data_IF_472371623097
#
_entry.id   IF_472371623097
#
_cell.length_a   1.000
_cell.length_b   1.000
_cell.length_c   1.000
_cell.angle_alpha   90.00
_cell.angle_beta   90.00
_cell.angle_gamma   90.00
#
_symmetry.space_group_name_H-M   'P 1'
#
loop_
_entity.id
_entity.type
_entity.pdbx_description
1 polymer ?
#
# COMPACT_ATOMS: atom_id res chain seq x y z
N UNK A 1 10.80 -8.54 37.96
CA UNK A 1 10.37 -9.28 37.41
C UNK A 1 8.90 -9.03 36.83
N UNK A 2 8.43 -9.12 35.51
CA UNK A 2 7.42 -10.20 34.89
C UNK A 2 6.19 -10.06 35.54
N UNK A 3 4.85 -9.81 34.89
CA UNK A 3 5.15 -10.49 33.77
C UNK A 3 3.82 -9.43 32.59
N UNK A 4 3.55 -9.24 31.64
CA UNK A 4 2.78 -10.23 30.70
C UNK A 4 1.29 -10.72 30.60
N UNK A 5 0.56 -10.18 30.18
CA UNK A 5 -0.50 -10.56 29.27
C UNK A 5 -1.13 -10.47 27.98
N UNK A 6 -0.54 -11.28 27.05
CA UNK A 6 -0.89 -12.37 26.89
C UNK A 6 -2.86 -12.43 25.85
N UNK A 7 -2.68 -13.33 24.60
CA UNK A 7 -3.29 -13.34 23.69
C UNK A 7 -4.99 -13.82 23.97
N UNK A 8 -6.10 -13.73 23.09
CA UNK A 8 -7.32 -13.91 23.21
C UNK A 8 -8.12 -14.04 24.15
N UNK A 9 -9.48 -13.39 24.52
CA UNK A 9 -10.85 -13.85 25.30
C UNK A 9 -11.36 -14.90 24.58
N UNK A 10 -11.42 -16.23 25.59
CA UNK A 10 -12.75 -17.11 25.53
C UNK A 10 -13.60 -16.31 26.52
N UNK A 11 -14.82 -16.49 26.06
CA UNK A 11 -15.97 -16.38 26.96
C UNK A 11 -15.99 -15.52 28.28
N UNK A 12 -16.86 -14.61 28.12
CA UNK A 12 -17.66 -14.10 29.50
C UNK A 12 -18.45 -12.83 29.61
N UNK A 13 -19.72 -12.72 29.30
CA UNK A 13 -20.57 -11.67 28.48
C UNK A 13 -20.87 -10.83 29.95
N UNK A 14 -20.44 -9.30 29.65
CA UNK A 14 -20.84 -8.03 30.28
C UNK A 14 -21.69 -6.91 29.20
N UNK A 15 -22.78 -6.82 29.48
CA UNK A 15 -23.72 -5.82 28.37
C UNK A 15 -22.73 -4.97 27.75
N UNK A 16 -22.78 -5.29 26.32
CA UNK A 16 -22.60 -3.90 25.02
C UNK A 16 -24.36 -3.34 25.01
N UNK A 17 -24.53 -2.29 24.90
CA UNK A 17 -25.71 -1.75 23.91
C UNK A 17 -25.55 -2.00 22.54
N UNK A 18 -26.24 -2.05 21.68
CA UNK A 18 -26.00 -3.29 20.05
C UNK A 18 -25.36 -1.48 19.55
N UNK A 19 -23.55 -1.61 19.58
CA UNK A 19 -22.80 -0.63 18.80
C UNK A 19 -23.41 -1.29 17.26
N UNK A 20 -23.56 0.06 16.53
CA UNK A 20 -23.89 0.06 15.04
C UNK A 20 -22.67 -1.41 14.55
N UNK A 21 -23.38 -1.57 13.16
CA UNK A 21 -22.58 -2.60 12.95
C UNK A 21 -21.06 -2.79 12.44
N UNK A 22 -20.23 -3.36 12.95
CA UNK A 22 -19.10 -3.26 13.19
C UNK A 22 -18.43 -2.93 11.83
N UNK A 23 -17.51 -2.18 11.29
CA UNK A 23 -17.44 -2.30 9.66
C UNK A 23 -16.34 -3.24 9.17
N UNK A 24 -16.95 -3.54 8.44
CA UNK A 24 -16.65 -5.17 7.82
C UNK A 24 -15.02 -4.80 7.27
N UNK A 25 -14.40 -5.73 7.70
CA UNK A 25 -12.74 -5.90 7.43
C UNK A 25 -13.16 -5.72 5.73
N UNK A 26 -12.13 -5.00 5.21
CA UNK A 26 -11.91 -4.87 4.23
C UNK A 26 -11.30 -6.20 3.12
N UNK A 27 -11.71 -6.49 2.50
CA UNK A 27 -11.17 -7.28 1.63
C UNK A 27 -9.47 -6.85 2.02
N UNK A 28 -8.72 -7.89 1.93
CA UNK A 28 -7.02 -7.99 1.83
C UNK A 28 -6.52 -8.90 0.84
N UNK A 29 -5.73 -8.20 -0.16
CA UNK A 29 -4.90 -9.00 -1.22
C UNK A 29 -4.89 -8.56 -2.60
N UNK A 30 -3.97 -9.02 -3.05
CA UNK A 30 -3.94 -8.81 -4.98
C UNK A 30 -5.04 -8.37 -5.11
N UNK A 31 -5.88 -8.80 -5.32
CA UNK A 31 -7.35 -9.32 -6.23
C UNK A 31 -8.04 -7.93 -5.43
N UNK A 32 -8.06 -7.84 -4.07
CA UNK A 32 -8.75 -7.02 -3.31
C UNK A 32 -8.96 -5.98 -3.37
N UNK A 33 -7.42 -5.08 -3.71
CA UNK A 33 -6.55 -3.72 -4.14
C UNK A 33 -7.01 -3.71 -5.38
N UNK A 34 -6.86 -4.62 -6.22
CA UNK A 34 -7.03 -4.22 -8.02
C UNK A 34 -8.41 -3.23 -8.32
N UNK A 35 -8.37 -2.47 -9.26
CA UNK A 35 -9.25 -2.23 -10.27
C UNK A 35 -10.22 -3.17 -10.60
N UNK A 36 -9.54 -4.13 -11.16
CA UNK A 36 -10.27 -5.13 -12.09
C UNK A 36 -9.65 -6.77 -11.49
N UNK A 37 -9.93 -6.73 -10.57
CA UNK A 37 -9.74 -8.19 -9.89
C UNK A 37 -9.55 -9.41 -11.30
N UNK A 38 -10.27 -9.46 -11.77
CA UNK A 38 -10.01 -10.40 -13.10
C UNK A 38 -8.92 -10.68 -14.20
N UNK A 39 -8.33 -8.99 -14.00
CA UNK A 39 -7.30 -9.30 -14.69
C UNK A 39 -5.81 -9.22 -14.09
N UNK A 40 -5.84 -10.15 -12.63
CA UNK A 40 -5.32 -10.87 -11.85
C UNK A 40 -5.42 -12.10 -12.45
N UNK A 41 -4.11 -13.20 -13.24
CA UNK A 41 -5.05 -14.02 -13.37
C UNK A 41 -4.51 -14.97 -12.44
N UNK A 42 -5.55 -16.10 -12.15
CA UNK A 42 -4.78 -17.14 -11.26
C UNK A 42 -3.50 -17.52 -11.10
N UNK A 43 -3.05 -17.97 -12.08
CA UNK A 43 -1.54 -18.59 -11.93
C UNK A 43 -0.54 -16.97 -11.66
N UNK A 44 -0.55 -16.23 -11.89
CA UNK A 44 0.19 -14.90 -11.20
C UNK A 44 0.14 -14.65 -9.19
N UNK A 45 -1.61 -15.09 -9.16
CA UNK A 45 -1.84 -15.14 -7.62
C UNK A 45 -1.01 -16.25 -6.97
N UNK A 46 -1.19 -17.60 -7.82
CA UNK A 46 -0.52 -18.55 -7.21
C UNK A 46 1.06 -18.45 -7.10
N UNK A 47 1.58 -17.98 -8.32
CA UNK A 47 2.85 -17.75 -8.35
C UNK A 47 3.24 -17.02 -6.86
N UNK A 48 2.78 -15.90 -6.58
CA UNK A 48 3.01 -14.64 -5.40
C UNK A 48 2.87 -15.18 -4.37
N UNK A 49 2.10 -16.32 -3.74
CA UNK A 49 1.41 -17.49 -2.47
C UNK A 49 2.84 -18.44 -2.61
N UNK A 50 3.26 -18.95 -3.28
CA UNK A 50 3.95 -20.27 -3.52
C UNK A 50 5.37 -19.36 -3.40
N UNK A 51 6.15 -18.22 -3.89
CA UNK A 51 7.11 -17.71 -3.50
C UNK A 51 7.41 -17.83 -1.75
N UNK A 52 6.33 -16.57 -1.32
CA UNK A 52 6.11 -16.58 0.19
C UNK A 52 6.05 -17.97 1.04
N UNK A 53 5.47 -19.27 0.49
CA UNK A 53 5.13 -20.20 0.99
C UNK A 53 7.04 -21.09 0.58
N UNK A 54 7.59 -21.02 -0.28
CA UNK A 54 8.81 -22.00 -0.76
C UNK A 54 9.74 -21.34 0.10
N UNK A 55 9.67 -20.13 0.30
CA UNK A 55 11.21 -19.71 0.81
C UNK A 55 10.44 -19.59 2.32
N UNK A 56 9.03 -19.61 2.96
CA UNK A 56 8.91 -19.35 3.86
C UNK A 56 8.95 -18.04 4.96
N UNK A 57 8.43 -17.06 4.12
CA UNK A 57 9.08 -15.59 4.26
C UNK A 57 7.43 -14.50 4.43
N UNK A 58 6.38 -15.43 4.82
CA UNK A 58 4.96 -14.80 5.08
C UNK A 58 4.94 -13.94 6.50
N UNK A 59 5.83 -14.85 7.41
CA UNK A 59 6.07 -14.01 8.73
C UNK A 59 7.01 -12.86 8.71
N UNK A 60 8.29 -13.29 8.52
CA UNK A 60 9.60 -12.36 8.06
C UNK A 60 8.76 -10.88 7.17
N UNK A 61 8.24 -11.12 6.58
CA UNK A 61 7.65 -9.42 5.69
C UNK A 61 6.29 -8.99 6.71
N UNK A 62 5.28 -10.32 7.13
CA UNK A 62 5.10 -9.43 8.41
C UNK A 62 5.34 -8.36 8.96
N UNK A 63 6.65 -8.77 9.17
CA UNK A 63 7.31 -8.00 10.99
C UNK A 63 7.90 -6.57 10.50
N UNK A 64 7.99 -6.49 8.97
CA UNK A 64 7.89 -4.74 8.60
C UNK A 64 6.64 -3.95 9.03
N UNK A 65 5.73 -4.35 8.92
CA UNK A 65 4.48 -3.77 9.39
C UNK A 65 4.72 -3.54 10.95
N UNK A 66 5.14 -4.61 12.15
CA UNK A 66 5.60 -3.89 13.11
C UNK A 66 6.37 -3.38 13.33
N UNK A 67 7.16 -3.54 13.08
CA UNK A 67 8.30 -2.33 12.92
C UNK A 67 7.85 -0.98 11.95
N UNK A 68 7.39 -0.57 11.46
CA UNK A 68 7.54 0.76 10.60
C UNK A 68 6.21 1.46 11.03
N UNK A 69 4.99 0.45 11.14
CA UNK A 69 3.20 0.66 11.18
C UNK A 69 3.64 2.50 11.95
N UNK A 70 4.19 2.90 13.01
CA UNK A 70 3.97 3.59 14.10
C UNK A 70 4.21 4.83 13.52
N UNK A 71 5.74 4.49 12.72
CA UNK A 71 6.20 5.75 12.07
C UNK A 71 5.67 6.40 10.88
N UNK A 72 5.13 5.47 9.84
CA UNK A 72 4.27 5.56 8.58
C UNK A 72 2.56 6.35 8.87
N UNK A 73 2.33 5.51 10.62
CA UNK A 73 1.19 6.15 10.41
C UNK A 73 1.27 7.76 10.98
N UNK A 74 2.30 8.33 11.33
CA UNK A 74 3.03 9.41 11.60
C UNK A 74 3.29 10.11 11.23
N UNK A 75 3.62 9.55 9.38
CA UNK A 75 3.86 10.61 8.42
C UNK A 75 2.37 11.19 7.31
N UNK A 76 0.99 10.60 8.29
CA UNK A 76 -0.11 11.06 7.59
C UNK A 76 -0.48 11.81 8.61
N UNK A 77 -0.20 11.90 9.76
CA UNK A 77 -0.83 12.90 11.32
C UNK A 77 0.04 14.13 11.06
N UNK A 78 1.06 13.79 10.76
CA UNK A 78 2.56 14.66 11.41
C UNK A 78 3.23 15.20 9.85
N UNK A 79 2.87 16.65 10.08
CA UNK A 79 3.78 17.11 8.99
C UNK A 79 5.53 16.71 8.99
N UNK A 80 5.80 15.77 8.28
CA UNK A 80 7.46 15.50 7.84
C UNK A 80 8.25 16.57 7.11
N UNK A 81 9.14 17.19 8.02
CA UNK A 81 9.96 18.31 7.60
C UNK A 81 10.91 17.86 6.54
N UNK A 82 11.69 16.65 6.61
CA UNK A 82 12.15 15.91 5.84
C UNK A 82 11.84 16.30 4.38
N UNK A 83 13.23 16.55 3.61
CA UNK A 83 13.09 17.02 1.79
C UNK A 83 14.07 15.75 1.53
N UNK A 84 13.02 15.65 0.16
CA UNK A 84 14.33 14.43 -0.55
C UNK A 84 14.28 15.51 -1.72
N UNK A 85 15.85 15.47 -1.63
CA UNK A 85 16.72 16.66 -3.08
C UNK A 85 16.60 15.93 -4.42
N UNK A 86 16.59 14.82 -4.22
CA UNK A 86 17.04 14.23 -6.09
C UNK A 86 15.83 14.27 -6.65
N UNK A 87 15.83 14.33 -8.33
CA UNK A 87 14.63 13.98 -9.39
C UNK A 87 13.93 13.41 -8.66
N UNK A 88 12.50 13.13 -8.29
CA UNK A 88 11.75 12.32 -8.38
C UNK A 88 10.45 12.36 -9.39
N UNK A 89 10.13 11.06 -9.61
CA UNK A 89 8.97 10.99 -10.11
C UNK A 89 7.55 9.81 -9.47
N UNK A 90 6.29 10.73 -10.00
CA UNK A 90 5.47 10.00 -9.24
C UNK A 90 3.94 9.77 -9.64
N UNK A 91 3.71 8.50 -10.06
CA UNK A 91 2.52 8.66 -10.72
C UNK A 91 1.32 7.98 -10.10
N UNK A 92 0.12 8.53 -9.88
CA UNK A 92 -1.15 8.90 -9.32
C UNK A 92 -2.00 8.05 -9.37
N UNK A 93 -2.53 6.62 -8.98
CA UNK A 93 -3.35 5.45 -9.89
C UNK A 93 -4.57 5.71 -9.31
N UNK A 94 -5.88 5.85 -10.20
CA UNK A 94 -7.17 6.22 -9.50
C UNK A 94 -7.65 5.16 -8.16
N UNK A 95 -6.84 3.64 -8.43
CA UNK A 95 -8.16 2.86 -7.29
C UNK A 95 -6.56 2.30 -6.03
N UNK A 96 -5.68 3.55 -5.99
CA UNK A 96 -4.40 3.01 -5.42
C UNK A 96 -4.78 3.91 -3.69
N UNK A 97 -4.58 3.43 -2.75
CA UNK A 97 -4.48 3.87 -1.62
C UNK A 97 -3.28 4.27 -0.45
N UNK A 98 -2.82 5.28 -0.09
CA UNK A 98 -3.41 6.73 -0.29
C UNK A 98 -3.12 7.36 -1.83
N UNK A 99 -4.02 8.04 -2.10
CA UNK A 99 -3.77 9.04 -3.52
C UNK A 99 -3.20 10.86 -2.55
N UNK A 100 -2.35 10.61 -2.69
CA UNK A 100 -1.50 12.16 -2.37
C UNK A 100 -1.65 13.01 -3.30
N UNK A 101 -2.36 14.29 -2.99
CA UNK A 101 -2.52 15.36 -3.99
C UNK A 101 -0.78 15.91 -4.41
N UNK A 102 -0.74 16.55 -5.63
CA UNK A 102 1.00 17.09 -5.96
C UNK A 102 1.36 18.22 -5.33
N UNK A 103 0.01 18.69 -4.74
CA UNK A 103 0.76 19.87 -3.60
C UNK A 103 1.19 19.33 -2.59
N UNK A 104 0.74 18.12 -1.57
CA UNK A 104 1.38 17.67 -0.81
C UNK A 104 2.54 16.97 -1.16
N UNK A 105 3.02 16.21 -2.10
CA UNK A 105 3.87 15.41 -2.56
C UNK A 105 5.06 16.45 -2.68
N UNK A 106 5.15 17.51 -3.06
CA UNK A 106 5.72 18.38 -3.14
C UNK A 106 6.41 19.04 -2.20
N UNK A 107 5.45 18.94 -1.16
CA UNK A 107 6.50 19.29 0.48
C UNK A 107 7.68 18.24 0.54
N UNK A 108 7.36 17.12 0.45
CA UNK A 108 8.42 16.19 0.58
C UNK A 108 9.54 16.17 -0.38
N UNK A 109 9.14 15.93 -1.46
CA UNK A 109 9.67 16.11 -2.79
C UNK A 109 9.77 17.45 -3.42
N UNK A 110 10.62 18.02 -3.78
CA UNK A 110 10.72 19.47 -3.82
C UNK A 110 10.99 19.11 -5.12
N UNK A 111 12.02 18.28 -6.04
CA UNK A 111 12.19 18.47 -7.47
C UNK A 111 11.40 16.68 -8.00
N UNK A 112 9.98 17.05 -8.38
CA UNK A 112 9.16 16.09 -9.31
C UNK A 112 9.55 16.52 -9.99
N UNK A 113 9.95 15.72 -11.22
CA UNK A 113 9.85 16.24 -12.63
C UNK A 113 9.13 15.39 -13.53
N UNK A 114 8.53 14.35 -12.76
CA UNK A 114 7.09 13.72 -13.76
C UNK A 114 6.05 13.49 -12.75
N UNK A 115 5.15 13.67 -13.14
CA UNK A 115 3.45 13.59 -12.18
C UNK A 115 2.50 13.06 -13.48
N UNK A 116 2.04 11.88 -13.05
CA UNK A 116 0.88 10.90 -14.15
C UNK A 116 0.26 10.73 -13.02
N UNK A 117 -1.44 11.00 -13.60
CA UNK A 117 -2.37 10.80 -13.29
C UNK A 117 -3.71 10.03 -14.10
N UNK A 118 -3.02 8.62 -14.51
CA UNK A 118 -4.12 7.91 -15.48
C UNK A 118 -5.08 7.58 -15.45
N UNK A 119 -5.68 7.43 -15.95
CA UNK A 119 -7.31 7.61 -15.93
C UNK A 119 -7.92 6.00 -15.41
N UNK A 120 -6.78 4.86 -15.50
CA UNK A 120 -6.78 3.51 -14.74
C UNK A 120 -5.43 3.10 -14.20
N UNK A 121 -6.14 2.10 -13.70
CA UNK A 121 -4.97 1.32 -12.85
C UNK A 121 -5.26 1.33 -11.11
N UNK A 122 -4.90 -0.04 -10.28
CA UNK A 122 -4.97 -0.18 -9.09
C UNK A 122 -3.86 -0.08 -8.24
N UNK A 123 -3.92 -0.54 -7.08
CA UNK A 123 -2.47 -0.49 -6.57
C UNK A 123 -1.79 -1.47 -6.75
N UNK A 124 -1.82 -2.41 -7.86
CA UNK A 124 -0.39 -3.11 -8.38
C UNK A 124 -0.96 -3.22 -10.02
N UNK A 125 -0.42 -1.90 -10.50
CA UNK A 125 -0.35 -1.38 -11.52
C UNK A 125 0.70 -1.81 -12.55
N UNK A 126 1.65 -2.46 -11.96
CA UNK A 126 2.49 -2.77 -12.96
C UNK A 126 2.04 -4.26 -13.33
N UNK A 127 1.03 -4.79 -12.32
CA UNK A 127 0.47 -6.36 -12.60
C UNK A 127 -1.20 -6.45 -13.42
N UNK A 128 -1.75 -4.67 -13.07
CA UNK A 128 -2.87 -4.43 -13.88
C UNK A 128 -3.21 -3.99 -15.14
N UNK A 129 -1.87 -3.44 -15.20
CA UNK A 129 -1.94 -2.74 -17.06
C UNK A 129 -0.35 -2.13 -16.87
N UNK A 130 0.40 -3.50 -17.15
CA UNK A 130 1.92 -3.26 -17.57
C UNK A 130 2.24 -2.19 -18.63
N UNK A 131 1.72 -2.38 -19.84
CA UNK A 131 2.05 -1.09 -20.91
C UNK A 131 1.76 0.46 -20.62
N UNK A 132 0.59 0.31 -19.42
CA UNK A 132 0.77 2.12 -18.89
C UNK A 132 1.74 1.88 -18.02
N UNK A 133 1.73 1.04 -17.19
CA UNK A 133 2.88 1.55 -15.93
C UNK A 133 4.41 1.54 -16.85
N UNK A 134 4.61 0.80 -17.76
CA UNK A 134 6.34 1.05 -18.47
C UNK A 134 5.78 2.31 -19.65
N UNK A 135 5.11 2.69 -19.57
CA UNK A 135 4.90 4.09 -20.60
C UNK A 135 4.97 5.23 -19.74
N UNK A 136 4.71 5.40 -18.51
CA UNK A 136 4.99 6.17 -16.95
C UNK A 136 6.01 6.18 -16.88
N UNK A 137 6.85 5.24 -16.59
CA UNK A 137 8.11 5.20 -15.97
C UNK A 137 9.22 5.39 -16.99
N UNK A 138 9.00 5.20 -18.56
CA UNK A 138 9.68 5.78 -19.94
C UNK A 138 9.68 6.88 -19.93
N UNK A 139 8.14 8.02 -19.79
CA UNK A 139 8.16 9.28 -19.34
C UNK A 139 8.50 9.94 -18.72
N UNK A 140 8.81 9.63 -17.23
CA UNK A 140 9.67 9.62 -16.23
C UNK A 140 11.46 9.59 -16.41
N UNK A 141 11.57 8.72 -17.39
CA UNK A 141 13.32 9.13 -17.40
C UNK A 141 13.59 9.25 -18.50
N UNK A 142 12.56 10.01 -19.61
CA UNK A 142 12.96 11.10 -20.54
C UNK A 142 13.17 12.24 -19.73
N UNK A 143 12.65 13.09 -18.82
CA UNK A 143 12.94 13.93 -18.33
C UNK A 143 14.69 14.08 -17.70
N UNK A 144 15.11 12.94 -17.96
CA UNK A 144 16.62 12.98 -17.28
C UNK A 144 17.37 12.68 -18.01
N UNK A 145 17.02 12.29 -19.51
CA UNK A 145 17.85 12.02 -20.37
C UNK A 145 18.62 13.52 -21.28
#
# INVERSE_FOLDING_TARGET
>A
MRCRTRPWPTSGAASARPAGPAPRPRPAGLRAWSEEPARIDRDALLDNVTLYWLTGTATSSARLYWESFRQVQAWFTTSTADTVPVPAACTVFPRDLPRPSQRWARRRYPRIVHWGEPAHGGRFAALERPDLWVAEVRAAFRTLR
#
